data_IF_978001193839
#
_entry.id   IF_978001193839
#
_cell.length_a   1.000
_cell.length_b   1.000
_cell.length_c   1.000
_cell.angle_alpha   90.00
_cell.angle_beta   90.00
_cell.angle_gamma   90.00
#
_symmetry.space_group_name_H-M   'P 1'
#
loop_
_entity.id
_entity.type
_entity.pdbx_description
1 polymer ?
#
# COMPACT_ATOMS: atom_id res chain seq x y z
N UNK A 1 -14.80 19.67 3.33
CA UNK A 1 -14.67 18.56 3.46
C UNK A 1 -14.64 17.64 4.79
N UNK A 2 -14.87 17.18 4.83
CA UNK A 2 -13.70 16.22 6.43
C UNK A 2 -12.43 15.85 5.64
N UNK A 3 -11.17 16.02 6.01
CA UNK A 3 -9.99 15.50 5.92
C UNK A 3 -10.25 14.05 5.67
N UNK A 4 -9.70 13.23 4.70
CA UNK A 4 -9.88 11.92 5.26
C UNK A 4 -8.18 11.45 5.56
N UNK A 5 -8.29 10.70 6.78
CA UNK A 5 -6.77 10.34 7.72
C UNK A 5 -6.48 9.49 7.23
N UNK A 6 -7.06 8.31 6.69
CA UNK A 6 -7.21 6.72 6.78
C UNK A 6 -7.89 6.41 5.45
N UNK A 7 -7.11 5.61 4.89
CA UNK A 7 -7.36 5.00 3.48
C UNK A 7 -7.07 3.47 3.58
N UNK A 8 -8.05 2.86 3.55
CA UNK A 8 -7.82 0.81 4.02
C UNK A 8 -8.27 0.60 2.33
N UNK A 9 -8.13 -0.63 1.25
CA UNK A 9 -7.22 -1.18 0.86
C UNK A 9 -7.32 -2.63 0.83
N UNK A 10 -7.54 -3.19 2.03
CA UNK A 10 -6.46 -4.06 2.00
C UNK A 10 -7.53 -5.68 2.24
N UNK A 11 -6.99 -6.45 1.31
CA UNK A 11 -7.79 -8.07 1.05
C UNK A 11 -8.49 -7.61 -0.21
N UNK A 12 -9.02 -6.51 -0.97
CA UNK A 12 -9.11 -6.38 -1.89
C UNK A 12 -8.06 -6.65 -3.26
N UNK A 13 -8.39 -8.29 -3.55
CA UNK A 13 -7.71 -9.01 -4.49
C UNK A 13 -7.43 -8.72 -5.62
N UNK A 14 -8.39 -7.98 -6.12
CA UNK A 14 -8.78 -7.78 -7.31
C UNK A 14 -8.37 -6.28 -8.08
N UNK A 15 -7.78 -5.20 -6.42
CA UNK A 15 -7.21 -4.12 -6.95
C UNK A 15 -5.89 -4.43 -7.96
N UNK A 16 -5.66 -3.95 -9.06
CA UNK A 16 -4.73 -4.80 -9.86
C UNK A 16 -3.67 -3.23 -10.30
N UNK A 17 -4.46 -2.48 -9.93
CA UNK A 17 -3.99 -0.87 -10.52
C UNK A 17 -4.50 -0.29 -8.82
N UNK A 18 -3.97 1.01 -8.57
CA UNK A 18 -3.83 1.94 -7.30
C UNK A 18 -4.65 3.19 -8.52
N UNK A 19 -5.67 3.82 -7.78
CA UNK A 19 -6.14 4.75 -8.07
C UNK A 19 -5.32 5.66 -8.44
N UNK A 20 -5.86 6.76 -9.32
CA UNK A 20 -4.84 7.65 -9.27
C UNK A 20 -5.01 8.87 -8.41
N UNK A 21 -4.40 9.39 -7.60
CA UNK A 21 -4.70 10.68 -6.66
C UNK A 21 -4.57 12.17 -7.26
N UNK A 22 -5.70 12.57 -7.08
CA UNK A 22 -5.69 14.26 -7.62
C UNK A 22 -5.43 15.20 -6.61
N UNK A 23 -4.14 15.65 -6.69
CA UNK A 23 -4.39 16.71 -6.05
C UNK A 23 -3.66 16.65 -4.77
N UNK A 24 -2.85 17.74 -4.02
CA UNK A 24 -2.33 16.65 -2.39
C UNK A 24 -3.12 16.45 -1.58
N UNK A 25 -2.52 14.97 -0.80
CA UNK A 25 -3.62 14.67 0.21
C UNK A 25 -2.80 14.76 1.52
N UNK A 26 -2.89 16.09 2.06
CA UNK A 26 -1.96 16.43 2.89
C UNK A 26 -2.23 15.80 4.63
N UNK A 27 -3.72 15.87 4.26
CA UNK A 27 -4.25 15.04 5.49
C UNK A 27 -4.54 13.80 5.42
N UNK A 28 -3.97 12.86 4.47
CA UNK A 28 -4.13 11.11 4.29
C UNK A 28 -3.00 10.98 5.74
N UNK A 29 -2.67 10.35 6.19
CA UNK A 29 -1.93 9.76 7.22
C UNK A 29 -2.00 7.84 7.07
N UNK A 30 -2.41 7.44 6.86
CA UNK A 30 -2.19 6.01 6.94
C UNK A 30 -2.97 5.50 5.63
N UNK A 31 -2.52 4.67 4.85
CA UNK A 31 -2.72 3.94 4.05
C UNK A 31 -2.74 2.11 3.62
N UNK A 32 -3.89 1.83 3.90
CA UNK A 32 -3.42 0.23 3.70
C UNK A 32 -4.31 -0.31 2.75
N UNK A 33 -2.58 -1.06 2.27
CA UNK A 33 -3.20 -1.45 0.60
C UNK A 33 -2.69 -3.31 0.96
N UNK A 34 -2.49 -3.81 2.34
CA UNK A 34 -1.74 -5.47 2.03
C UNK A 34 -2.49 -6.30 0.99
N UNK A 35 -1.98 -7.48 0.68
CA UNK A 35 -3.07 -8.57 0.25
C UNK A 35 -3.99 -7.71 -0.60
N UNK A 36 -3.89 -6.82 -1.75
CA UNK A 36 -3.93 -6.52 -2.66
C UNK A 36 -3.14 -7.06 -4.44
N UNK A 37 -3.62 -7.03 -5.87
CA UNK A 37 -3.11 -7.46 -6.27
C UNK A 37 -2.35 -6.31 -7.01
N UNK A 38 -1.98 -5.69 -6.57
CA UNK A 38 -1.42 -4.18 -7.10
C UNK A 38 -0.20 -4.87 -7.73
N UNK A 39 0.53 -4.21 -9.03
CA UNK A 39 1.44 -4.69 -9.64
C UNK A 39 2.21 -3.69 -9.55
N UNK A 40 1.59 -2.33 -9.82
CA UNK A 40 2.81 -0.75 -9.71
C UNK A 40 1.98 0.10 -8.68
N UNK A 41 2.33 1.06 -8.16
CA UNK A 41 1.93 2.30 -7.64
C UNK A 41 1.87 3.52 -8.88
N UNK A 42 0.89 4.13 -8.67
CA UNK A 42 1.10 5.17 -10.02
C UNK A 42 2.27 6.66 -9.43
N UNK A 43 2.35 7.10 -10.60
CA UNK A 43 3.02 8.08 -10.13
C UNK A 43 2.80 9.40 -8.95
N UNK A 44 1.31 9.11 -9.14
CA UNK A 44 0.63 10.00 -8.16
C UNK A 44 0.19 9.79 -6.63
N UNK A 45 1.24 8.74 -5.99
CA UNK A 45 1.03 8.63 -4.72
C UNK A 45 2.44 8.98 -3.78
N UNK A 46 2.70 9.67 -4.60
CA UNK A 46 4.21 10.91 -4.47
C UNK A 46 3.02 12.23 -3.80
N UNK A 47 1.80 12.32 -4.05
CA UNK A 47 0.98 13.68 -3.63
C UNK A 47 0.05 12.97 -2.39
N UNK A 48 0.64 12.01 -1.48
CA UNK A 48 0.46 11.46 -0.14
C UNK A 48 1.20 12.26 0.66
N UNK A 49 1.47 12.98 0.69
CA UNK A 49 2.24 14.39 1.20
C UNK A 49 2.42 14.37 3.32
N UNK A 50 0.98 14.07 3.37
CA UNK A 50 0.65 13.68 4.60
C UNK A 50 1.06 12.27 5.20
N UNK A 51 1.61 10.99 4.87
CA UNK A 51 1.90 10.22 4.85
C UNK A 51 2.76 9.67 5.96
N UNK A 52 2.55 8.70 7.00
CA UNK A 52 3.10 8.43 7.72
C UNK A 52 3.24 6.99 8.07
N UNK A 53 2.16 6.21 7.58
CA UNK A 53 2.16 4.56 7.17
C UNK A 53 2.24 4.51 5.67
N UNK A 54 3.06 3.24 5.47
CA UNK A 54 2.35 2.50 4.26
C UNK A 54 2.29 1.04 4.28
N UNK A 55 1.20 0.27 3.99
CA UNK A 55 1.09 -1.01 4.13
C UNK A 55 0.88 -1.32 2.67
N UNK A 56 1.84 -2.32 2.42
CA UNK A 56 2.01 -2.29 1.47
C UNK A 56 1.80 -3.89 1.37
N UNK A 57 1.63 -4.94 2.40
CA UNK A 57 2.01 -6.43 3.07
C UNK A 57 1.33 -7.18 2.05
N UNK A 58 2.09 -8.52 1.53
CA UNK A 58 1.31 -9.55 0.77
C UNK A 58 0.95 -8.67 -0.66
N UNK A 59 1.61 -7.96 -1.07
CA UNK A 59 1.60 -7.26 -2.89
C UNK A 59 2.41 -8.21 -3.64
N UNK A 60 1.91 -9.71 -3.59
CA UNK A 60 2.79 -10.63 -4.40
C UNK A 60 3.44 -10.28 -5.87
N UNK A 61 2.26 -9.02 -6.73
CA UNK A 61 2.68 -8.87 -7.52
C UNK A 61 3.72 -7.88 -7.99
N UNK A 62 3.76 -7.28 -7.16
CA UNK A 62 4.55 -5.45 -6.60
C UNK A 62 6.13 -5.34 -6.54
N UNK A 63 6.82 -5.29 -7.32
CA UNK A 63 8.12 -5.62 -7.76
C UNK A 63 9.48 -4.38 -7.61
N UNK A 64 8.13 -3.07 -7.74
CA UNK A 64 9.10 -2.03 -7.71
C UNK A 64 8.46 -0.85 -7.47
N UNK A 65 9.14 0.18 -6.22
CA UNK A 65 8.81 0.73 -5.91
C UNK A 65 9.12 2.04 -6.46
N UNK A 66 8.58 3.48 -6.63
CA UNK A 66 8.76 4.15 -7.51
C UNK A 66 9.62 5.29 -6.66
N UNK A 67 10.94 5.26 -7.00
CA UNK A 67 12.20 6.66 -6.50
C UNK A 67 12.01 8.04 -6.42
N UNK A 68 11.76 8.49 -7.27
CA UNK A 68 11.36 9.81 -8.01
C UNK A 68 10.21 10.07 -6.74
N UNK A 69 9.28 9.44 -6.22
CA UNK A 69 8.08 9.94 -5.98
C UNK A 69 7.70 9.65 -4.63
N UNK A 70 8.78 8.67 -3.95
CA UNK A 70 8.98 8.55 -2.09
C UNK A 70 9.82 9.90 -1.97
N UNK A 71 9.82 10.76 -3.07
CA UNK A 71 10.88 12.16 -2.15
C UNK A 71 9.78 13.06 -1.85
N UNK A 72 8.82 13.58 -1.98
CA UNK A 72 7.74 14.35 -1.41
C UNK A 72 7.29 13.99 -0.27
N UNK A 73 7.34 12.56 0.56
CA UNK A 73 6.89 11.35 1.35
C UNK A 73 7.71 11.49 3.18
N UNK A 74 7.91 13.20 2.86
CA UNK A 74 8.71 13.29 4.12
C UNK A 74 8.41 13.02 5.84
N UNK A 75 6.76 13.10 5.77
CA UNK A 75 6.56 12.49 7.17
C UNK A 75 6.41 10.99 6.74
N UNK A 76 6.81 10.57 6.29
CA UNK A 76 6.96 8.52 6.15
C UNK A 76 7.59 8.40 6.91
N UNK A 77 6.87 7.46 8.10
CA UNK A 77 7.78 6.49 9.34
C UNK A 77 7.97 4.71 9.26
N UNK A 78 6.51 5.26 8.43
CA UNK A 78 6.40 3.30 8.16
C UNK A 78 5.65 2.66 7.03
N UNK A 79 6.84 2.25 6.82
CA UNK A 79 6.65 1.04 5.36
C UNK A 79 6.94 0.00 5.21
N UNK A 80 5.75 -0.99 5.39
CA UNK A 80 5.40 -2.22 5.52
C UNK A 80 5.59 -2.99 3.87
N UNK A 81 6.24 -3.80 3.48
CA UNK A 81 6.68 -4.55 2.31
C UNK A 81 6.84 -6.07 2.21
N UNK A 82 6.60 -6.64 3.03
CA UNK A 82 6.69 -8.13 3.93
C UNK A 82 6.13 -8.61 2.96
N UNK A 83 6.11 -9.92 1.87
CA UNK A 83 5.34 -10.90 1.27
C UNK A 83 5.10 -10.17 -0.32
N UNK A 84 5.78 -9.31 -0.73
CA UNK A 84 6.29 -8.23 -2.01
C UNK A 84 7.49 -8.86 -2.76
N UNK A 85 7.37 -8.59 -3.90
CA UNK A 85 8.75 -9.12 -4.82
C UNK A 85 9.27 -8.20 -5.20
N UNK A 86 9.74 -6.82 -3.88
CA UNK A 86 10.34 -6.05 -3.86
C UNK A 86 12.02 -6.31 -3.49
N UNK A 87 12.98 -6.27 -4.67
CA UNK A 87 14.40 -6.93 -4.29
C UNK A 87 15.65 -5.83 -4.55
N UNK A 88 15.01 -4.57 -4.64
CA UNK A 88 15.98 -3.20 -4.79
C UNK A 88 15.17 -2.10 -3.90
N UNK A 89 15.73 -1.50 -3.02
CA UNK A 89 15.02 -0.47 -2.49
C UNK A 89 15.90 0.75 -2.48
N UNK A 90 14.62 2.25 -3.04
CA UNK A 90 15.21 3.11 -3.56
C UNK A 90 15.87 3.87 -2.22
N UNK A 91 17.41 4.59 -2.89
CA UNK A 91 17.86 5.10 -1.95
C UNK A 91 17.08 6.38 -1.40
N UNK A 92 15.74 6.68 -1.33
CA UNK A 92 14.82 7.77 -0.96
C UNK A 92 14.94 7.10 0.50
N UNK A 93 14.77 5.84 0.80
CA UNK A 93 14.39 5.26 1.72
C UNK A 93 15.09 5.30 2.84
N UNK A 94 16.61 5.60 2.72
CA UNK A 94 17.52 6.19 4.03
C UNK A 94 16.97 7.00 4.83
N UNK A 95 16.18 7.95 4.52
CA UNK A 95 15.34 9.14 4.80
C UNK A 95 14.06 8.75 6.02
N UNK A 96 13.95 7.17 5.69
CA UNK A 96 12.83 6.91 7.16
C UNK A 96 13.75 6.64 8.04
N UNK A 97 12.82 7.18 9.11
CA UNK A 97 13.42 6.67 10.67
C UNK A 97 12.68 5.34 11.50
N UNK A 98 11.64 4.88 10.79
CA UNK A 98 10.80 4.23 11.32
C UNK A 98 11.31 2.41 10.73
N UNK A 99 10.68 1.74 11.20
CA UNK A 99 11.25 0.26 11.06
C UNK A 99 10.59 -0.26 9.78
N UNK A 100 11.76 -0.69 8.72
CA UNK A 100 11.47 -1.18 7.56
C UNK A 100 11.12 -2.49 8.14
N UNK A 101 10.14 -3.54 8.19
CA UNK A 101 9.65 -4.45 8.20
C UNK A 101 10.12 -5.39 6.92
N UNK A 102 11.59 -5.00 6.38
CA UNK A 102 11.44 -6.19 5.00
C UNK A 102 12.01 -7.89 5.71
N UNK A 103 11.00 -8.40 5.73
CA UNK A 103 10.82 -9.98 6.10
C UNK A 103 11.50 -10.29 4.66
N UNK A 104 12.54 -10.11 4.26
CA UNK A 104 13.75 -11.12 3.20
C UNK A 104 13.44 -12.73 3.18
N UNK A 105 12.96 -13.19 4.23
CA UNK A 105 13.34 -14.47 4.77
C UNK A 105 12.09 -15.35 4.18
N UNK A 106 12.50 -15.32 2.85
CA UNK A 106 11.97 -16.81 1.78
C UNK A 106 10.39 -17.39 2.78
N UNK A 107 9.32 -17.22 2.23
CA UNK A 107 8.26 -17.93 2.24
C UNK A 107 8.63 -18.95 1.68
N UNK A 108 9.32 -19.96 2.22
CA UNK A 108 9.79 -21.80 1.86
C UNK A 108 8.86 -22.37 2.49
N UNK A 109 7.36 -22.11 2.77
CA UNK A 109 6.35 -22.94 3.47
C UNK A 109 5.15 -22.11 3.94
N UNK A 110 4.74 -21.66 3.32
CA UNK A 110 2.97 -21.11 3.60
C UNK A 110 2.26 -21.15 2.27
N UNK A 111 1.62 -22.44 1.76
CA UNK A 111 0.83 -22.72 0.97
C UNK A 111 0.01 -21.75 1.17
N UNK A 112 -1.20 -21.28 -0.32
CA UNK A 112 -2.23 -20.66 0.06
C UNK A 112 -3.37 -21.21 0.74
N UNK A 113 -3.78 -21.27 1.81
CA UNK A 113 -4.95 -21.64 2.27
C UNK A 113 -5.97 -21.09 1.50
N UNK A 114 -6.80 -21.64 0.12
CA UNK A 114 -7.58 -21.44 -0.51
C UNK A 114 -8.89 -20.80 0.50
N UNK A 115 -9.69 -19.62 0.10
CA UNK A 115 -10.70 -19.46 1.10
C UNK A 115 -11.72 -20.81 -0.23
N UNK A 116 -12.04 -21.55 0.62
CA UNK A 116 -13.13 -22.51 -0.04
C UNK A 116 -14.09 -21.73 -0.71
N UNK A 117 -14.45 -22.19 -1.85
CA UNK A 117 -15.47 -21.89 -2.69
C UNK A 117 -16.70 -20.49 -2.54
N UNK A 118 -16.58 -20.51 -4.16
CA UNK A 118 -17.96 -19.90 -4.83
C UNK A 118 -18.84 -19.08 -3.38
N UNK A 119 -19.00 -17.62 -3.83
CA UNK A 119 -19.61 -16.87 -3.30
C UNK A 119 -19.22 -15.33 -3.90
N UNK A 120 -20.18 -14.26 -4.14
CA UNK A 120 -20.13 -13.16 -3.93
C UNK A 120 -19.99 -12.55 -2.80
N UNK A 121 -18.82 -12.09 -1.86
CA UNK A 121 -18.90 -11.51 -0.51
C UNK A 121 -18.22 -10.41 -0.90
N UNK A 122 -19.32 -9.25 -0.62
CA UNK A 122 -18.21 -7.71 -0.42
C UNK A 122 -17.21 -7.73 0.44
N UNK A 123 -16.47 -6.60 -0.36
CA UNK A 123 -15.17 -6.36 0.47
C UNK A 123 -15.94 -5.46 2.34
N UNK A 124 -15.67 -6.52 2.90
CA UNK A 124 -16.01 -6.47 4.62
C UNK A 124 -15.67 -5.00 5.14
N UNK A 125 -14.96 -4.03 4.44
CA UNK A 125 -14.90 -2.52 5.14
C UNK A 125 -15.04 -1.69 3.75
N UNK A 126 -15.39 -0.69 4.90
CA UNK A 126 -16.57 0.26 4.47
C UNK A 126 -15.05 0.94 3.40
N UNK A 127 -15.63 1.17 2.04
CA UNK A 127 -15.18 2.72 1.87
C UNK A 127 -16.28 3.63 1.82
N UNK A 128 -15.84 4.17 2.87
CA UNK A 128 -16.97 5.06 3.16
C UNK A 128 -17.35 5.89 1.90
N UNK A 129 -18.50 5.71 1.44
CA UNK A 129 -19.29 7.25 0.67
C UNK A 129 -18.88 8.61 0.95
N UNK A 130 -18.59 8.86 -0.11
CA UNK A 130 -18.56 10.44 -0.33
C UNK A 130 -20.17 10.20 -1.52
N UNK A 131 -21.20 10.77 -0.87
CA UNK A 131 -22.40 11.05 -1.25
C UNK A 131 -22.41 12.17 -2.35
N UNK A 132 -23.43 11.95 -3.26
CA UNK A 132 -24.34 12.74 -3.59
C UNK A 132 -25.61 12.90 -3.22
#
# INVERSE_FOLDING_TARGET
MKALEILNFSGCSRLKKFPNIQGNMENLLELYSASTAVEELPSSIGHLTGIVLLDLKWCKNLKSLPTKMMENMDKLKELLLDGTQIEVLPSSIERLKGFILLNLRKYQNLEPREPATSSTAPCRWNCYNTTT
#
